data_IF_582868058276
#
_entry.id   IF_582868058276
#
_cell.length_a   1.000
_cell.length_b   1.000
_cell.length_c   1.000
_cell.angle_alpha   90.00
_cell.angle_beta   90.00
_cell.angle_gamma   90.00
#
_symmetry.space_group_name_H-M   'P 1'
#
loop_
_entity.id
_entity.type
_entity.pdbx_description
1 polymer ?
#
# COMPACT_ATOMS: atom_id res chain seq x y z
N UNK A 1 -34.44 -11.57 -13.81
CA UNK A 1 -33.99 -12.20 -12.19
C UNK A 1 -32.86 -12.94 -11.87
N UNK A 2 -32.59 -11.63 -11.12
CA UNK A 2 -31.33 -12.16 -10.59
C UNK A 2 -30.08 -13.09 -10.94
N UNK A 3 -28.52 -12.05 -11.07
CA UNK A 3 -27.60 -12.52 -10.59
C UNK A 3 -27.14 -10.70 -10.43
N UNK A 4 -27.41 -10.09 -8.94
CA UNK A 4 -26.90 -9.11 -8.36
C UNK A 4 -25.43 -9.94 -7.97
N UNK A 5 -24.71 -9.65 -9.10
CA UNK A 5 -22.89 -9.76 -8.69
C UNK A 5 -22.71 -9.65 -7.61
N UNK A 6 -22.28 -10.23 -6.63
CA UNK A 6 -21.38 -10.08 -5.22
C UNK A 6 -20.71 -9.01 -5.11
N UNK A 7 -21.73 -8.04 -4.77
CA UNK A 7 -20.34 -6.55 -4.71
C UNK A 7 -18.89 -6.93 -4.35
N UNK A 8 -17.93 -7.71 -5.08
CA UNK A 8 -16.42 -7.99 -4.77
C UNK A 8 -16.35 -6.41 -3.58
N UNK A 9 -15.86 -6.77 -2.46
CA UNK A 9 -14.77 -5.50 -1.54
C UNK A 9 -14.09 -4.91 -2.98
N UNK A 10 -14.20 -3.69 -2.40
CA UNK A 10 -13.01 -3.09 -2.93
C UNK A 10 -11.78 -3.28 -2.83
N UNK A 11 -11.11 -3.34 -3.34
CA UNK A 11 -9.16 -3.35 -3.60
C UNK A 11 -8.64 -3.15 -2.49
N UNK A 12 -8.53 -3.55 -0.94
CA UNK A 12 -7.44 -2.95 -0.08
C UNK A 12 -6.08 -2.39 -0.17
N UNK A 13 -5.90 -1.28 -0.36
CA UNK A 13 -4.08 -1.00 -1.23
C UNK A 13 -4.23 -0.25 0.01
N UNK A 14 -2.72 -0.60 0.51
CA UNK A 14 -1.71 -0.19 1.72
C UNK A 14 -0.52 0.60 0.87
N UNK A 15 -0.39 2.02 0.72
CA UNK A 15 0.38 2.82 0.24
C UNK A 15 1.42 3.08 1.50
N UNK A 16 2.78 2.74 1.49
CA UNK A 16 3.77 2.98 2.20
C UNK A 16 4.45 4.01 1.96
N UNK A 17 3.86 5.22 2.92
CA UNK A 17 4.59 6.49 2.73
C UNK A 17 6.47 6.68 3.18
N UNK A 18 7.32 7.23 2.66
CA UNK A 18 8.46 7.30 2.89
C UNK A 18 8.74 8.84 3.01
N UNK A 19 7.91 9.64 2.90
CA UNK A 19 7.42 11.61 3.31
C UNK A 19 7.73 11.91 2.14
N UNK A 20 7.12 11.48 1.32
CA UNK A 20 6.86 12.03 0.09
C UNK A 20 5.60 12.74 -0.66
N UNK A 21 6.05 14.51 -1.28
CA UNK A 21 4.99 14.86 -1.42
C UNK A 21 3.73 14.78 -2.64
N UNK A 22 4.05 13.55 -3.23
CA UNK A 22 3.20 12.93 -4.01
C UNK A 22 1.85 11.67 -3.44
N UNK A 23 2.73 11.08 -2.29
CA UNK A 23 1.81 10.16 -1.90
C UNK A 23 0.19 10.07 -1.99
N UNK A 24 -0.24 11.62 -1.53
CA UNK A 24 -1.85 11.98 -1.90
C UNK A 24 -2.13 11.76 -3.05
N UNK A 25 -1.38 11.62 -4.30
CA UNK A 25 -1.89 11.95 -5.45
C UNK A 25 -2.70 10.88 -5.99
N UNK A 26 -1.35 9.64 -5.36
CA UNK A 26 -1.00 8.27 -5.73
C UNK A 26 -2.64 7.29 -5.04
N UNK A 27 -2.31 7.59 -3.72
CA UNK A 27 -4.09 7.48 -2.75
C UNK A 27 -5.11 7.79 -3.99
N UNK A 28 -5.17 9.38 -4.33
CA UNK A 28 -6.14 9.50 -5.39
C UNK A 28 -6.44 8.54 -6.25
N UNK A 29 -5.64 8.83 -7.03
CA UNK A 29 -5.64 7.77 -8.14
C UNK A 29 -6.08 6.12 -8.32
N UNK A 30 -5.99 5.71 -6.62
CA UNK A 30 -5.79 4.12 -6.51
C UNK A 30 -7.58 4.52 -6.24
N UNK A 31 -8.19 5.30 -5.13
CA UNK A 31 -9.69 5.42 -5.05
C UNK A 31 -10.27 5.53 -6.62
N UNK A 32 -9.85 7.11 -7.51
CA UNK A 32 -10.45 6.82 -8.61
C UNK A 32 -10.52 5.13 -9.31
N UNK A 33 -9.31 4.48 -9.32
CA UNK A 33 -10.13 3.37 -9.83
C UNK A 33 -10.55 2.28 -9.10
N UNK A 34 -11.37 2.65 -7.80
CA UNK A 34 -12.24 2.16 -7.34
C UNK A 34 -11.65 1.08 -6.26
N UNK A 35 -10.80 1.29 -5.54
CA UNK A 35 -9.60 0.71 -4.55
C UNK A 35 -9.90 1.61 -3.21
N UNK A 36 -9.71 0.88 -1.85
CA UNK A 36 -9.95 1.56 -0.44
C UNK A 36 -8.42 1.44 -0.25
N UNK A 37 -7.69 2.53 -0.49
CA UNK A 37 -6.55 3.35 -0.14
C UNK A 37 -5.96 3.38 1.66
N UNK A 38 -5.29 3.25 2.09
CA UNK A 38 -4.98 3.21 3.29
C UNK A 38 -3.02 3.86 3.09
N UNK A 39 -3.00 5.20 3.67
CA UNK A 39 -1.59 5.95 4.02
C UNK A 39 -1.05 5.55 4.82
N UNK A 40 0.55 4.62 5.38
CA UNK A 40 1.11 4.65 5.96
C UNK A 40 2.41 4.66 6.36
N UNK A 41 2.80 5.55 7.32
CA UNK A 41 4.43 5.83 7.20
C UNK A 41 5.19 4.91 7.40
N UNK A 42 6.01 4.24 6.27
CA UNK A 42 7.29 2.95 6.18
C UNK A 42 7.57 3.13 7.68
N UNK A 43 8.05 4.33 8.02
CA UNK A 43 9.39 4.31 8.85
C UNK A 43 8.65 3.59 10.33
N UNK A 44 7.55 3.93 10.69
CA UNK A 44 6.82 3.39 11.59
C UNK A 44 5.75 2.08 11.84
N UNK A 45 6.09 1.19 10.82
CA UNK A 45 5.75 -0.06 10.45
C UNK A 45 6.41 -1.43 10.17
N UNK A 46 5.92 -2.37 11.20
CA UNK A 46 6.67 -3.86 11.21
C UNK A 46 5.97 -4.24 10.50
N UNK A 47 6.76 -5.40 9.52
CA UNK A 47 6.04 -6.67 8.53
C UNK A 47 5.07 -6.94 8.95
N UNK A 48 4.98 -7.37 11.00
CA UNK A 48 3.64 -8.05 10.99
C UNK A 48 2.58 -7.51 11.12
N UNK A 49 2.43 -6.03 11.50
CA UNK A 49 1.17 -5.03 11.25
C UNK A 49 1.04 -5.17 9.55
N UNK A 50 1.95 -4.98 9.12
CA UNK A 50 1.46 -5.21 7.36
C UNK A 50 0.71 -6.50 6.81
N UNK A 51 1.13 -7.28 7.88
CA UNK A 51 -0.16 -8.73 7.05
C UNK A 51 -1.16 -8.50 8.11
N UNK A 52 -1.07 -8.27 9.01
CA UNK A 52 -2.65 -7.75 10.30
C UNK A 52 -3.37 -6.92 9.48
N UNK A 53 -2.98 -6.23 8.44
CA UNK A 53 -4.11 -5.70 8.00
C UNK A 53 -4.85 -5.82 6.85
N UNK A 54 -4.52 -7.43 6.48
CA UNK A 54 -5.44 -7.56 5.29
C UNK A 54 -5.47 -7.54 3.68
N UNK A 55 -4.19 -6.41 3.69
CA UNK A 55 -3.86 -5.68 2.36
C UNK A 55 -4.71 -6.73 1.10
N UNK A 56 -4.78 -6.06 0.55
CA UNK A 56 -4.95 -6.88 -0.86
C UNK A 56 -4.10 -6.50 -2.03
N UNK A 57 -3.10 -5.65 -2.17
CA UNK A 57 -2.06 -4.84 -2.54
C UNK A 57 -1.18 -3.96 -1.79
N UNK A 58 0.02 -4.14 -1.79
CA UNK A 58 1.18 -2.97 -0.98
C UNK A 58 1.52 -2.13 -2.04
N UNK A 59 1.21 -0.96 -1.82
CA UNK A 59 2.30 0.08 -2.95
C UNK A 59 3.47 0.56 -1.82
N UNK A 60 4.82 0.44 -2.32
CA UNK A 60 6.10 1.15 -1.73
C UNK A 60 6.01 2.30 -2.26
N UNK A 61 5.28 3.36 -1.91
CA UNK A 61 5.64 4.99 -2.38
C UNK A 61 6.64 5.36 -2.71
N UNK A 62 6.96 6.44 -2.90
CA UNK A 62 7.97 7.09 -3.18
C UNK A 62 8.75 7.96 -2.37
N UNK A 63 9.63 8.13 -2.28
CA UNK A 63 10.50 8.91 -1.40
C UNK A 63 11.84 9.63 -2.07
N UNK A 64 11.91 10.97 -1.07
CA UNK A 64 13.35 11.32 -1.73
C UNK A 64 14.53 10.70 -1.43
N UNK A 65 15.77 10.71 -1.92
CA UNK A 65 16.63 10.29 -2.45
C UNK A 65 16.87 8.89 -3.04
N UNK A 66 17.86 7.77 -2.37
CA UNK A 66 18.09 6.88 -2.95
C UNK A 66 17.36 5.31 -2.73
N UNK A 67 17.20 4.39 -3.74
CA UNK A 67 16.20 3.54 -2.74
C UNK A 67 16.95 2.62 -2.03
N UNK A 68 18.36 2.74 -1.93
CA UNK A 68 19.11 2.04 -0.79
C UNK A 68 19.27 2.39 0.35
N UNK A 69 18.53 3.92 0.52
CA UNK A 69 18.13 4.19 2.18
C UNK A 69 17.13 3.84 2.30
N UNK A 70 16.00 3.21 1.64
CA UNK A 70 14.81 2.04 2.45
C UNK A 70 15.46 1.07 2.66
N UNK A 71 15.96 0.72 3.53
CA UNK A 71 16.60 -0.57 3.82
C UNK A 71 15.36 -1.81 4.43
N UNK A 72 14.55 -1.05 5.31
CA UNK A 72 13.61 -1.46 5.50
C UNK A 72 12.33 -2.30 4.34
N UNK A 73 12.39 -1.74 3.59
CA UNK A 73 11.35 -2.17 2.61
C UNK A 73 12.33 -3.04 1.65
N UNK A 74 13.47 -2.63 1.08
CA UNK A 74 14.44 -3.88 0.74
C UNK A 74 14.71 -4.75 1.12
N UNK A 75 14.61 -4.99 2.96
CA UNK A 75 14.40 -6.46 3.30
C UNK A 75 13.09 -6.54 3.31
N UNK A 76 11.63 -6.51 3.19
CA UNK A 76 10.42 -6.98 3.17
C UNK A 76 10.49 -7.75 1.80
N UNK A 77 10.81 -6.46 0.66
CA UNK A 77 10.70 -7.30 -1.28
C UNK A 77 11.64 -8.59 -1.21
N UNK A 78 12.47 -8.74 -0.05
CA UNK A 78 13.26 -10.34 0.06
C UNK A 78 13.06 -11.30 0.80
N UNK A 79 12.26 -11.09 1.56
CA UNK A 79 11.48 -12.06 2.58
C UNK A 79 10.99 -12.78 1.62
N UNK A 80 10.73 -14.23 2.53
CA UNK A 80 9.96 -15.30 1.88
C UNK A 80 8.52 -15.19 2.23
N UNK A 81 7.19 -15.34 1.23
CA UNK A 81 6.56 -15.29 1.61
C UNK A 81 5.85 -15.89 2.75
#
# INVERSE_FOLDING_TARGET
MDTASARESPPRVVLLDQRDSFTHNLAQLCAQAGAAPEVLPLAALELRQLHALCATHVILGPGPGHPAAAADALRWLRAPP
#
